data_IF_704072419452
#
_entry.id   IF_704072419452
#
_cell.length_a   1.000
_cell.length_b   1.000
_cell.length_c   1.000
_cell.angle_alpha   90.00
_cell.angle_beta   90.00
_cell.angle_gamma   90.00
#
_symmetry.space_group_name_H-M   'P 1'
#
loop_
_entity.id
_entity.type
_entity.pdbx_description
1 polymer ?
#
# COMPACT_ATOMS: atom_id res chain seq x y z
N UNK A 1 10.84 -27.97 10.85
CA UNK A 1 10.01 -27.28 9.86
C UNK A 1 9.01 -26.34 10.23
N UNK A 2 9.18 -25.23 10.48
CA UNK A 2 8.50 -24.27 10.99
C UNK A 2 7.74 -23.86 9.83
N UNK A 3 6.67 -23.81 9.37
CA UNK A 3 5.98 -22.97 8.21
C UNK A 3 6.01 -21.61 8.82
N UNK A 4 6.91 -20.72 8.07
CA UNK A 4 6.69 -19.14 7.75
C UNK A 4 5.81 -18.87 6.95
N UNK A 5 4.70 -19.38 7.21
CA UNK A 5 3.79 -18.85 6.32
C UNK A 5 3.97 -17.32 6.81
N UNK A 6 4.78 -16.29 5.64
CA UNK A 6 4.89 -14.81 5.43
C UNK A 6 3.15 -14.07 5.74
N UNK A 7 3.03 -13.92 6.99
CA UNK A 7 1.83 -12.92 7.31
C UNK A 7 1.84 -11.59 6.15
N UNK A 8 1.32 -12.07 4.68
CA UNK A 8 1.25 -10.76 3.97
C UNK A 8 0.31 -10.19 3.49
N UNK A 9 -0.39 -9.95 4.80
CA UNK A 9 -1.53 -9.15 5.03
C UNK A 9 -0.91 -7.67 4.79
N UNK A 10 0.16 -7.16 4.99
CA UNK A 10 0.54 -5.99 5.02
C UNK A 10 -0.34 -5.03 4.51
N UNK A 11 -0.52 -5.36 2.97
CA UNK A 11 -1.11 -4.05 2.39
C UNK A 11 -2.68 -4.40 2.83
N UNK A 12 -3.47 -5.33 3.01
CA UNK A 12 -4.94 -5.12 3.33
C UNK A 12 -5.29 -4.16 5.21
N UNK A 13 -4.26 -4.09 5.44
CA UNK A 13 -4.26 -2.68 6.76
C UNK A 13 -3.88 -1.82 6.30
N UNK A 14 -3.81 -1.31 4.96
CA UNK A 14 -3.55 -0.02 4.98
C UNK A 14 -4.99 0.37 3.95
N UNK A 15 -5.83 -0.49 4.17
CA UNK A 15 -7.02 -0.05 2.74
C UNK A 15 -7.87 0.58 3.85
N UNK A 16 -8.79 1.51 3.65
CA UNK A 16 -9.83 1.59 4.63
C UNK A 16 -11.19 0.70 4.70
N UNK A 17 -11.87 0.71 5.35
CA UNK A 17 -12.72 -0.21 5.32
C UNK A 17 -13.77 0.13 3.78
N UNK A 18 -13.70 1.47 3.54
CA UNK A 18 -14.99 1.80 2.28
C UNK A 18 -13.95 0.44 0.86
N UNK A 19 -12.56 0.98 1.23
CA UNK A 19 -11.67 -0.03 -0.36
C UNK A 19 -11.88 -1.47 -0.09
N UNK A 20 -11.57 -2.00 1.39
CA UNK A 20 -11.88 -3.20 1.43
C UNK A 20 -14.00 -3.81 1.14
N UNK A 21 -14.92 -3.17 1.25
CA UNK A 21 -16.08 -3.50 0.44
C UNK A 21 -16.20 -3.28 -1.04
N UNK A 22 -14.90 -2.24 -1.47
CA UNK A 22 -15.59 -2.27 -2.83
C UNK A 22 -14.71 -3.23 -3.13
N UNK A 23 -13.34 -3.26 -2.78
CA UNK A 23 -12.89 -4.97 -3.44
C UNK A 23 -13.58 -6.46 -2.85
N UNK A 24 -14.80 -6.83 -2.04
CA UNK A 24 -15.30 -7.36 -1.75
C UNK A 24 -16.15 -7.73 -3.08
N UNK A 25 -17.38 -6.48 -2.81
CA UNK A 25 -17.95 -6.34 -4.32
C UNK A 25 -17.43 -6.87 -5.60
N UNK A 26 -16.20 -5.68 -5.62
CA UNK A 26 -15.65 -6.22 -7.14
C UNK A 26 -15.42 -7.80 -7.43
N UNK A 27 -14.92 -8.75 -6.26
CA UNK A 27 -14.64 -9.73 -6.64
C UNK A 27 -16.42 -10.13 -6.76
N UNK A 28 -16.72 -10.02 -6.02
CA UNK A 28 -18.52 -10.97 -6.02
C UNK A 28 -18.81 -10.86 -7.67
N UNK A 29 -18.87 -9.57 -8.04
CA UNK A 29 -19.12 -9.14 -9.39
C UNK A 29 -17.90 -9.50 -10.74
N UNK A 30 -16.92 -10.95 -9.84
CA UNK A 30 -15.93 -11.62 -10.90
C UNK A 30 -15.09 -10.59 -11.39
N UNK A 31 -14.84 -9.36 -10.79
CA UNK A 31 -14.06 -8.11 -11.32
C UNK A 31 -14.80 -7.96 -12.49
N UNK A 32 -15.99 -7.46 -12.74
CA UNK A 32 -16.85 -6.73 -14.07
C UNK A 32 -16.74 -5.62 -13.12
N UNK A 33 -16.23 -4.74 -13.72
CA UNK A 33 -16.32 -3.06 -13.60
C UNK A 33 -17.65 -2.28 -14.16
N UNK A 34 -18.12 -3.38 -14.95
CA UNK A 34 -19.24 -3.00 -15.69
C UNK A 34 -20.39 -3.27 -14.83
N UNK A 35 -20.05 -4.59 -14.38
CA UNK A 35 -21.53 -5.18 -13.34
C UNK A 35 -21.29 -4.46 -12.02
N UNK A 36 -20.22 -3.98 -11.56
CA UNK A 36 -19.87 -3.38 -10.42
C UNK A 36 -20.77 -1.86 -10.64
N UNK A 37 -20.32 -0.80 -11.51
CA UNK A 37 -20.89 0.49 -11.94
C UNK A 37 -22.38 -0.14 -11.69
N UNK A 38 -22.97 -0.61 -12.33
CA UNK A 38 -24.67 -1.01 -12.82
C UNK A 38 -25.07 -1.19 -10.82
N UNK A 39 -24.10 -2.36 -10.21
CA UNK A 39 -24.67 -2.25 -8.57
C UNK A 39 -24.53 -1.58 -7.98
N UNK A 40 -23.62 -0.43 -8.07
CA UNK A 40 -23.25 1.12 -7.34
C UNK A 40 -24.38 2.20 -7.29
N UNK A 41 -25.07 1.89 -9.34
CA UNK A 41 -25.61 2.80 -9.86
C UNK A 41 -24.89 4.12 -10.42
N UNK A 42 -23.56 4.12 -10.64
CA UNK A 42 -22.73 4.93 -11.13
C UNK A 42 -22.11 4.51 -12.31
N UNK A 43 -21.49 5.87 -12.84
CA UNK A 43 -20.52 5.58 -14.12
C UNK A 43 -19.32 4.97 -14.25
N UNK A 44 -19.56 4.04 -15.31
CA UNK A 44 -18.21 2.97 -15.48
C UNK A 44 -16.67 3.64 -14.67
N UNK A 45 -16.85 4.97 -15.80
CA UNK A 45 -15.34 6.07 -15.40
C UNK A 45 -14.82 6.13 -13.86
N UNK A 46 -16.13 6.00 -12.80
CA UNK A 46 -16.18 6.56 -11.48
C UNK A 46 -15.44 4.98 -10.55
N UNK A 47 -16.33 3.95 -11.31
CA UNK A 47 -15.60 2.85 -10.77
C UNK A 47 -14.50 2.43 -11.06
N UNK A 48 -13.83 2.83 -11.86
CA UNK A 48 -12.71 2.84 -12.81
C UNK A 48 -11.58 3.48 -12.05
N UNK A 49 -11.70 4.75 -11.64
CA UNK A 49 -11.32 5.55 -11.01
C UNK A 49 -10.94 5.24 -9.69
N UNK A 50 -11.96 4.96 -9.14
CA UNK A 50 -11.68 3.98 -7.58
C UNK A 50 -11.18 2.75 -7.34
N UNK A 51 -10.80 1.39 -8.35
CA UNK A 51 -10.60 0.79 -8.60
C UNK A 51 -8.62 0.95 -8.80
N UNK A 52 -8.33 1.92 -9.25
CA UNK A 52 -7.20 2.74 -9.66
C UNK A 52 -6.46 3.29 -8.97
N UNK A 53 -7.38 4.16 -7.63
CA UNK A 53 -6.53 4.36 -6.44
C UNK A 53 -6.32 3.20 -5.68
N UNK A 54 -6.84 2.06 -5.49
CA UNK A 54 -6.79 0.85 -4.87
C UNK A 54 -5.37 0.15 -5.22
N UNK A 55 -5.28 0.38 -6.38
CA UNK A 55 -4.44 -0.52 -7.31
C UNK A 55 -2.69 0.34 -6.71
N UNK A 56 -3.27 1.99 -7.06
CA UNK A 56 -1.71 2.66 -6.44
C UNK A 56 -1.60 2.04 -5.35
N UNK A 57 -2.72 2.22 -4.23
CA UNK A 57 -2.19 1.69 -2.71
C UNK A 57 -1.33 0.35 -2.96
N UNK A 58 -1.90 -0.73 -3.20
CA UNK A 58 -1.23 -1.31 -3.27
C UNK A 58 0.05 -2.00 -3.81
N UNK A 59 0.14 -1.25 -4.97
CA UNK A 59 1.74 -1.19 -5.45
C UNK A 59 2.44 -0.81 -4.55
N UNK A 60 2.14 0.78 -3.84
CA UNK A 60 3.18 1.68 -3.16
C UNK A 60 3.70 0.22 -1.59
N UNK A 61 2.72 -0.66 -1.63
CA UNK A 61 3.43 -1.03 -0.46
C UNK A 61 3.90 -2.66 -0.81
N UNK A 62 3.21 -2.71 -2.26
CA UNK A 62 3.78 -4.29 -2.87
C UNK A 62 5.20 -4.07 -3.73
N UNK A 63 5.89 -2.51 -3.22
CA UNK A 63 7.25 -2.75 -3.94
C UNK A 63 8.12 -3.12 -2.62
N UNK A 64 8.42 -4.31 -3.29
CA UNK A 64 9.36 -4.74 -2.15
C UNK A 64 10.66 -4.16 -1.57
N UNK A 65 11.13 -2.87 -2.52
CA UNK A 65 12.13 -2.15 -2.03
C UNK A 65 11.89 -1.37 -0.83
N UNK A 66 10.83 -1.23 0.04
CA UNK A 66 10.32 -0.57 1.30
C UNK A 66 10.36 -1.84 2.11
N UNK A 67 10.71 -2.49 3.48
CA UNK A 67 11.14 -1.56 3.70
C UNK A 67 11.73 -2.19 4.77
N UNK A 68 13.32 -2.57 5.11
CA UNK A 68 13.68 -2.70 6.50
C UNK A 68 13.57 -2.35 8.03
N UNK A 69 13.40 -3.27 8.99
CA UNK A 69 12.67 -2.64 10.19
C UNK A 69 12.72 -1.28 10.33
N UNK A 70 13.80 -0.52 10.10
CA UNK A 70 13.92 0.89 10.43
C UNK A 70 13.27 2.00 9.76
N UNK A 71 12.91 1.11 8.05
CA UNK A 71 12.20 2.35 7.71
C UNK A 71 10.06 2.74 7.98
N UNK A 72 9.57 1.01 8.52
CA UNK A 72 8.62 1.12 9.34
C UNK A 72 8.24 1.77 10.56
N UNK A 73 9.51 1.46 10.90
CA UNK A 73 9.57 2.66 12.45
C UNK A 73 9.23 3.96 11.68
N UNK A 74 10.28 4.47 11.26
CA UNK A 74 10.03 6.13 10.58
C UNK A 74 8.79 6.14 9.77
N UNK A 75 7.73 5.00 9.27
CA UNK A 75 6.13 5.59 8.92
C UNK A 75 5.57 6.03 10.15
N UNK A 76 5.96 4.86 11.31
CA UNK A 76 5.15 4.82 12.36
C UNK A 76 5.21 6.38 13.45
N UNK A 77 6.20 6.29 13.17
CA UNK A 77 6.82 8.13 14.17
C UNK A 77 6.22 8.79 13.51
N UNK A 78 6.12 9.05 11.69
CA UNK A 78 5.37 10.31 10.86
C UNK A 78 3.97 10.11 11.16
N UNK A 79 3.44 8.94 11.40
CA UNK A 79 1.72 8.30 11.31
C UNK A 79 1.45 9.29 12.26
N UNK A 80 2.18 9.02 13.41
CA UNK A 80 2.17 9.17 14.95
C UNK A 80 2.06 10.85 15.47
N UNK A 81 2.52 11.46 14.32
CA UNK A 81 2.61 13.03 14.14
C UNK A 81 4.11 13.45 14.84
N UNK A 82 5.02 12.64 14.93
CA UNK A 82 6.35 12.86 16.26
C UNK A 82 7.38 13.54 15.15
N UNK A 83 7.03 13.18 14.31
CA UNK A 83 7.93 13.66 12.87
C UNK A 83 7.38 14.61 12.26
N UNK A 84 8.01 15.75 11.65
CA UNK A 84 6.61 16.63 10.16
C UNK A 84 7.57 15.76 9.22
N UNK A 85 6.55 15.83 7.79
CA UNK A 85 6.50 15.70 6.73
C UNK A 85 7.90 15.90 6.44
N UNK A 86 8.76 17.00 6.40
CA UNK A 86 9.85 17.21 5.87
C UNK A 86 11.47 16.69 6.52
N UNK A 87 10.87 16.94 8.21
CA UNK A 87 12.02 15.24 8.82
C UNK A 87 11.82 14.23 8.30
N UNK A 88 10.33 13.52 8.00
CA UNK A 88 10.43 12.15 7.85
C UNK A 88 11.60 11.83 6.24
N UNK A 89 10.38 12.59 5.32
CA UNK A 89 11.40 13.21 4.07
C UNK A 89 13.32 12.56 4.20
N UNK A 90 13.74 13.68 4.40
CA UNK A 90 15.22 13.90 4.81
C UNK A 90 15.63 12.74 5.60
N UNK A 91 15.15 12.02 6.56
CA UNK A 91 15.82 10.98 7.03
C UNK A 91 15.28 9.67 6.17
N UNK A 92 14.43 9.26 5.49
CA UNK A 92 14.21 8.43 4.18
C UNK A 92 15.05 8.51 3.32
N UNK A 93 15.27 9.60 2.71
CA UNK A 93 15.96 9.76 1.86
C UNK A 93 17.49 9.43 1.77
N UNK A 94 17.76 9.88 3.09
CA UNK A 94 19.49 10.20 4.26
C UNK A 94 19.58 7.89 4.39
N UNK A 95 18.79 7.30 4.81
CA UNK A 95 18.91 6.09 5.14
C UNK A 95 18.70 5.13 3.75
N UNK A 96 18.14 5.61 2.76
CA UNK A 96 17.77 4.69 1.36
C UNK A 96 19.28 4.55 0.62
N UNK A 97 19.89 6.13 0.61
CA UNK A 97 21.23 6.58 0.34
C UNK A 97 22.10 5.90 0.92
N UNK A 98 22.58 4.96 2.53
CA UNK A 98 23.08 4.23 2.98
C UNK A 98 22.96 2.92 2.09
N UNK A 99 21.99 2.62 2.31
CA UNK A 99 21.40 1.24 1.94
C UNK A 99 22.11 1.06 0.37
N UNK A 100 21.65 1.92 -0.37
CA UNK A 100 22.48 1.67 -1.81
C UNK A 100 23.96 1.67 -1.95
N UNK A 101 24.50 2.21 -0.56
CA UNK A 101 25.85 2.15 -0.73
C UNK A 101 26.42 0.54 -0.27
N UNK A 102 25.29 0.37 0.65
CA UNK A 102 26.02 -1.09 1.41
C UNK A 102 26.00 -1.92 0.06
N UNK A 103 25.00 -1.86 -0.28
CA UNK A 103 24.79 -3.18 -1.71
C UNK A 103 25.94 -3.31 -2.67
N UNK A 104 26.30 -1.88 -2.99
CA UNK A 104 27.82 -1.76 -4.31
C UNK A 104 29.05 -2.59 -3.40
N UNK A 105 29.28 -3.19 -2.26
CA UNK A 105 30.41 -4.20 -1.74
C UNK A 105 30.36 -5.26 -1.44
N UNK A 106 29.16 -5.69 -1.52
CA UNK A 106 29.13 -7.34 -1.71
C UNK A 106 28.85 -8.11 -3.16
#
# INVERSE_FOLDING_TARGET
MRDETINNNKWIGFLGEDDIVFLKRFVLCSGSLKDLAKEYGITYPTVRLRLDRIIAKVQVMDREEYADEYEQILRVQYAEEKIDATTFQTLLQAYRQINKQTGSLR
#
